data_IF_951339198190
#
_entry.id   IF_951339198190
#
_cell.length_a   1.000
_cell.length_b   1.000
_cell.length_c   1.000
_cell.angle_alpha   90.00
_cell.angle_beta   90.00
_cell.angle_gamma   90.00
#
_symmetry.space_group_name_H-M   'P 1'
#
loop_
_entity.id
_entity.type
_entity.pdbx_description
1 polymer ?
#
# COMPACT_ATOMS: atom_id res chain seq x y z
N UNK A 1 -18.62 -11.16 10.46
CA UNK A 1 -17.56 -10.10 10.03
C UNK A 1 -16.07 -10.43 11.05
N UNK A 2 -15.39 -9.97 10.17
CA UNK A 2 -14.04 -10.81 11.28
C UNK A 2 -13.70 -9.78 11.99
N UNK A 3 -14.06 -10.40 13.21
CA UNK A 3 -13.28 -9.71 14.65
C UNK A 3 -12.42 -9.92 15.48
N UNK A 4 -11.43 -10.79 14.90
CA UNK A 4 -10.50 -11.87 15.33
C UNK A 4 -10.78 -12.62 16.80
N UNK A 5 -12.07 -12.46 17.49
CA UNK A 5 -12.35 -13.14 18.82
C UNK A 5 -12.85 -14.81 18.50
N UNK A 6 -13.17 -14.97 17.31
CA UNK A 6 -13.92 -16.70 17.25
C UNK A 6 -13.01 -17.26 16.53
N UNK A 7 -12.95 -18.53 16.19
CA UNK A 7 -12.37 -19.67 15.72
C UNK A 7 -13.29 -19.37 14.10
N UNK A 8 -14.37 -18.84 14.06
CA UNK A 8 -14.91 -18.52 12.93
C UNK A 8 -14.86 -17.50 11.89
N UNK A 9 -13.69 -16.70 12.60
CA UNK A 9 -12.90 -15.74 11.51
C UNK A 9 -11.66 -16.71 10.64
N UNK A 10 -12.01 -17.60 11.06
CA UNK A 10 -10.58 -18.44 10.26
C UNK A 10 -11.51 -19.42 9.66
N UNK A 11 -12.71 -19.71 9.61
CA UNK A 11 -13.75 -20.74 8.63
C UNK A 11 -14.61 -19.61 8.35
N UNK A 12 -14.50 -18.44 8.11
CA UNK A 12 -15.27 -17.20 7.63
C UNK A 12 -15.16 -17.33 5.94
N UNK A 13 -15.98 -17.78 4.98
CA UNK A 13 -15.46 -18.04 4.04
C UNK A 13 -14.96 -16.71 3.02
N UNK A 14 -15.38 -15.35 3.86
CA UNK A 14 -15.68 -13.99 3.35
C UNK A 14 -14.26 -13.61 4.04
N UNK A 15 -13.13 -12.87 3.35
CA UNK A 15 -11.84 -12.09 4.15
C UNK A 15 -11.08 -11.86 2.84
N UNK A 16 -10.58 -10.47 3.10
CA UNK A 16 -9.64 -10.13 1.89
C UNK A 16 -8.13 -10.44 2.10
N UNK A 17 -7.13 -11.12 1.24
CA UNK A 17 -5.69 -11.50 1.35
C UNK A 17 -5.23 -9.77 0.58
N UNK A 18 -4.45 -9.57 1.14
CA UNK A 18 -3.74 -8.25 0.40
C UNK A 18 -2.41 -8.68 0.25
N UNK A 19 -2.11 -9.16 -0.86
CA UNK A 19 -0.41 -9.69 -1.26
C UNK A 19 0.41 -8.47 -1.80
N UNK A 20 1.66 -8.06 -1.27
CA UNK A 20 2.27 -6.80 -1.40
C UNK A 20 3.63 -7.40 -1.84
N UNK A 21 3.83 -6.43 -3.28
CA UNK A 21 5.14 -7.19 -3.97
C UNK A 21 5.83 -5.52 -3.84
N UNK A 22 7.28 -6.10 -3.74
CA UNK A 22 8.72 -4.75 -3.90
C UNK A 22 9.17 -5.39 -4.64
N UNK A 23 9.27 -4.55 -5.59
CA UNK A 23 10.61 -5.05 -7.04
C UNK A 23 11.41 -2.99 -7.49
N UNK A 24 12.61 -3.74 -7.36
CA UNK A 24 13.17 -2.66 -7.75
C UNK A 24 13.70 -2.43 -9.69
N UNK A 25 13.72 -1.64 -9.94
CA UNK A 25 13.45 -1.62 -11.08
C UNK A 25 14.70 -0.27 -11.70
N UNK A 26 15.23 -0.57 -13.53
CA UNK A 26 16.22 0.25 -13.51
C UNK A 26 15.94 1.75 -12.98
N UNK A 27 16.94 2.57 -12.81
CA UNK A 27 16.99 3.76 -12.40
C UNK A 27 16.68 4.12 -11.38
N UNK A 28 16.86 3.53 -10.24
CA UNK A 28 16.41 3.59 -8.57
C UNK A 28 15.23 3.66 -8.25
N UNK A 29 14.21 3.32 -9.27
CA UNK A 29 12.91 3.45 -8.84
C UNK A 29 12.39 2.06 -8.45
N UNK A 30 11.73 1.91 -7.39
CA UNK A 30 11.34 0.94 -6.79
C UNK A 30 9.71 1.10 -7.02
N UNK A 31 9.09 -0.36 -7.02
CA UNK A 31 7.57 -0.22 -7.97
C UNK A 31 7.05 -0.81 -6.64
N UNK A 32 6.27 -0.48 -5.85
CA UNK A 32 5.05 -1.33 -4.56
C UNK A 32 4.04 -0.91 -5.75
N UNK A 33 3.50 -2.85 -5.51
CA UNK A 33 1.88 -3.36 -6.02
C UNK A 33 1.74 -4.03 -4.89
N UNK A 34 -0.27 -4.17 -4.94
CA UNK A 34 -0.98 -4.48 -4.01
C UNK A 34 -1.70 -5.64 -4.84
N UNK A 35 -1.96 -6.94 -4.35
CA UNK A 35 -3.06 -7.33 -5.26
C UNK A 35 -3.97 -7.94 -4.21
N UNK A 36 -5.21 -7.71 -4.10
CA UNK A 36 -6.68 -7.94 -3.29
C UNK A 36 -7.64 -8.97 -3.68
N UNK A 37 -7.40 -10.09 -3.13
CA UNK A 37 -8.44 -11.18 -3.51
C UNK A 37 -9.27 -11.89 -2.00
N UNK A 38 -10.03 -12.50 -2.60
CA UNK A 38 -10.83 -13.32 -1.62
C UNK A 38 -11.72 -13.87 -2.12
N UNK A 39 -11.56 -15.49 -1.75
CA UNK A 39 -11.94 -16.34 -2.23
C UNK A 39 -13.71 -16.79 -2.16
N UNK A 40 -14.85 -16.31 -1.66
CA UNK A 40 -15.84 -16.07 -1.98
C UNK A 40 -16.64 -15.26 -1.87
N UNK A 41 -15.93 -13.83 -2.05
CA UNK A 41 -16.57 -12.35 -1.85
C UNK A 41 -15.72 -11.35 -2.92
N UNK A 42 -16.38 -10.64 -2.62
CA UNK A 42 -15.51 -9.53 -3.65
C UNK A 42 -14.96 -8.66 -2.10
N UNK A 43 -13.47 -8.13 -2.60
CA UNK A 43 -12.69 -7.65 -1.82
C UNK A 43 -12.94 -6.60 -1.23
N UNK A 44 -12.69 -6.33 0.10
CA UNK A 44 -13.44 -4.92 0.55
C UNK A 44 -11.96 -4.17 -0.03
N UNK A 45 -12.44 -2.79 -0.59
CA UNK A 45 -11.38 -2.10 -0.48
C UNK A 45 -10.73 -1.37 1.09
N UNK A 46 -9.48 -0.91 1.20
CA UNK A 46 -8.91 -0.36 2.15
C UNK A 46 -7.85 0.61 2.37
N UNK A 47 -7.27 1.89 2.74
CA UNK A 47 -6.75 2.23 2.95
C UNK A 47 -5.88 2.44 3.71
N UNK A 48 -4.30 2.71 3.55
CA UNK A 48 -3.15 2.72 4.80
C UNK A 48 -2.28 3.91 4.71
N UNK A 49 -1.44 4.03 5.35
CA UNK A 49 -0.07 4.73 5.36
C UNK A 49 1.21 3.69 4.92
N UNK A 50 1.77 3.71 3.91
CA UNK A 50 2.85 3.05 3.89
C UNK A 50 4.02 3.75 4.29
N UNK A 51 4.53 3.20 5.17
CA UNK A 51 5.36 3.55 5.72
C UNK A 51 7.20 3.05 5.59
N UNK A 52 7.68 3.84 4.93
CA UNK A 52 9.73 3.87 4.35
C UNK A 52 10.58 4.29 5.24
N UNK A 53 11.45 3.44 5.66
CA UNK A 53 12.75 3.80 6.80
C UNK A 53 13.89 3.58 6.46
N UNK A 54 14.59 4.58 7.03
CA UNK A 54 15.73 4.36 6.96
C UNK A 54 16.28 4.92 5.56
N UNK A 55 15.61 6.11 4.86
CA UNK A 55 16.07 7.42 3.56
C UNK A 55 17.33 8.04 4.13
N UNK A 56 18.13 8.05 2.99
CA UNK A 56 19.18 9.16 3.67
C UNK A 56 18.46 10.64 2.91
N UNK A 57 17.99 10.19 2.04
CA UNK A 57 16.88 11.49 1.34
C UNK A 57 15.71 11.30 0.47
N UNK A 58 15.12 12.10 0.59
CA UNK A 58 13.58 12.10 -0.20
C UNK A 58 13.29 11.66 -1.22
N UNK A 59 12.57 10.44 -1.09
CA UNK A 59 12.21 9.95 -2.51
C UNK A 59 11.28 10.41 -3.16
N UNK A 60 11.01 10.51 -4.37
CA UNK A 60 10.39 11.14 -5.41
C UNK A 60 9.22 9.98 -5.90
N UNK A 61 7.90 10.21 -5.46
CA UNK A 61 6.79 9.07 -6.25
C UNK A 61 6.01 9.69 -7.50
N UNK A 62 6.81 9.05 -8.45
CA UNK A 62 6.57 9.58 -9.93
C UNK A 62 5.91 8.95 -10.52
N UNK A 63 4.49 7.60 -9.92
CA UNK A 63 3.70 6.97 -10.33
C UNK A 63 2.73 6.37 -9.55
N UNK A 64 1.55 7.21 -9.82
CA UNK A 64 0.29 6.56 -8.72
C UNK A 64 -1.28 6.37 -9.75
N UNK A 65 -1.09 5.19 -10.10
CA UNK A 65 -2.32 4.67 -10.47
C UNK A 65 -3.55 5.18 -10.33
N UNK A 66 -4.24 5.17 -8.78
CA UNK A 66 -5.35 4.98 -8.30
C UNK A 66 -5.51 6.46 -7.66
N UNK A 67 -4.59 7.66 -7.87
CA UNK A 67 -5.32 8.43 -6.21
C UNK A 67 -6.32 8.99 -6.56
N UNK A 68 -7.33 9.26 -7.30
CA UNK A 68 -8.20 9.55 -6.92
C UNK A 68 -9.49 8.60 -6.16
N UNK A 69 -9.20 7.36 -6.33
CA UNK A 69 -9.80 6.07 -5.63
C UNK A 69 -10.11 6.48 -3.71
N UNK A 70 -9.08 7.69 -3.32
CA UNK A 70 -9.38 7.39 -1.85
C UNK A 70 -9.79 8.57 -1.26
N UNK A 71 -10.68 9.69 -2.01
CA UNK A 71 -11.28 10.70 -1.86
C UNK A 71 -10.74 11.76 -0.80
N UNK A 72 -9.46 11.43 -0.44
CA UNK A 72 -8.89 12.39 0.86
C UNK A 72 -7.48 12.60 -0.22
N UNK A 73 -7.13 14.28 -0.28
CA UNK A 73 -5.71 14.85 -0.64
C UNK A 73 -4.52 13.72 -0.36
N UNK A 74 -4.22 13.53 -1.56
CA UNK A 74 -2.69 12.74 -1.53
C UNK A 74 -1.72 13.68 -0.93
N UNK A 75 -1.35 13.61 0.08
CA UNK A 75 -0.08 14.08 0.78
C UNK A 75 0.89 13.26 1.32
N UNK A 76 2.22 13.30 0.56
CA UNK A 76 3.61 13.07 1.12
C UNK A 76 4.30 13.37 2.19
N UNK A 77 4.11 12.78 3.48
CA UNK A 77 5.33 13.39 4.90
C UNK A 77 6.32 12.65 4.35
N UNK A 78 7.48 13.10 4.90
CA UNK A 78 8.73 12.74 5.02
C UNK A 78 9.52 13.84 6.16
N UNK A 79 9.98 13.07 6.93
CA UNK A 79 10.62 13.30 8.61
C UNK A 79 11.99 12.91 8.49
N UNK A 80 12.29 14.14 7.63
CA UNK A 80 13.93 14.13 7.94
C UNK A 80 14.89 13.48 9.38
N UNK A 81 13.88 13.78 10.58
CA UNK A 81 14.67 13.82 11.92
C UNK A 81 14.55 12.14 11.74
N UNK A 82 13.03 10.98 11.88
CA UNK A 82 13.35 10.16 11.27
C UNK A 82 13.92 8.67 10.58
N UNK A 83 14.26 9.84 9.48
CA UNK A 83 14.78 9.41 8.07
C UNK A 83 13.40 8.40 7.55
N UNK A 84 12.31 9.04 7.51
CA UNK A 84 10.89 8.27 7.27
C UNK A 84 10.10 8.97 6.58
N UNK A 85 9.42 8.34 5.32
CA UNK A 85 8.84 8.52 4.37
C UNK A 85 7.08 7.58 4.56
N UNK A 86 5.78 8.54 4.88
CA UNK A 86 5.17 8.42 4.62
C UNK A 86 3.82 8.93 3.68
N UNK A 87 3.61 7.88 3.20
CA UNK A 87 2.40 7.44 1.81
C UNK A 87 1.23 7.00 1.96
N UNK A 88 0.16 7.85 1.65
CA UNK A 88 -1.23 7.29 1.39
C UNK A 88 -1.36 6.45 0.80
N UNK A 89 -2.05 5.22 0.64
CA UNK A 89 -2.18 4.59 -0.30
C UNK A 89 -3.67 3.15 0.00
N UNK A 90 -3.91 3.46 -1.26
CA UNK A 90 -5.03 2.16 -1.51
C UNK A 90 -5.14 0.83 -1.61
N UNK A 91 -5.64 0.06 -1.04
CA UNK A 91 -4.98 -1.62 -1.02
C UNK A 91 -6.48 -1.57 -2.10
N UNK A 92 -5.99 -1.76 -3.28
CA UNK A 92 -6.82 -2.11 -4.48
C UNK A 92 -5.61 -3.19 -5.33
N UNK A 93 -6.48 -4.04 -6.12
CA UNK A 93 -5.21 -4.82 -7.16
C UNK A 93 -5.18 -3.35 -8.45
N UNK A 94 -3.85 -3.73 -8.58
CA UNK A 94 -3.61 -2.52 -9.92
C UNK A 94 -3.53 -1.43 -9.47
N UNK A 95 -3.08 -0.97 -8.33
CA UNK A 95 -2.52 -0.11 -8.01
C UNK A 95 -0.75 0.67 -7.53
N UNK A 96 -0.43 0.21 -8.65
CA UNK A 96 1.22 0.56 -8.52
C UNK A 96 1.52 1.79 -8.17
N UNK A 97 2.58 1.66 -7.04
CA UNK A 97 3.17 2.91 -6.39
C UNK A 97 4.78 3.29 -6.76
N UNK A 98 4.89 3.88 -7.66
CA UNK A 98 6.58 4.00 -8.55
C UNK A 98 7.08 5.43 -7.81
N UNK A 99 8.38 4.56 -7.00
CA UNK A 99 9.42 5.42 -5.93
C UNK A 99 10.39 5.32 -6.79
N UNK A 100 10.70 7.01 -6.87
CA UNK A 100 12.43 7.13 -7.45
C UNK A 100 13.04 7.53 -6.30
N UNK A 101 14.00 6.81 -5.90
CA UNK A 101 15.46 7.19 -4.72
C UNK A 101 16.05 7.48 -5.77
N UNK A 102 17.17 8.77 -4.75
CA UNK A 102 17.95 9.11 -5.53
C UNK A 102 19.26 8.38 -5.41
#
# INVERSE_FOLDING_TARGET
MDDGKTPQDFTSTCYTNYRFSYNTSFGNAAIINVVASAPTCKPFPSAVTLVIHNLDEIPRVIGRKNDKLLGYSFGVSYDKSSKTLRIPYALITDNRLKIKFP
#
